data_IF_045170862307
#
_entry.id   IF_045170862307
#
_cell.length_a   1.000
_cell.length_b   1.000
_cell.length_c   1.000
_cell.angle_alpha   90.00
_cell.angle_beta   90.00
_cell.angle_gamma   90.00
#
_symmetry.space_group_name_H-M   'P 1'
#
loop_
_entity.id
_entity.type
_entity.pdbx_description
1 polymer ?
#
# COMPACT_ATOMS: atom_id res chain seq x y z
N UNK A 1 32.55 -13.63 -3.20
CA UNK A 1 33.02 -13.73 -1.78
C UNK A 1 32.73 -12.27 -1.08
N UNK A 2 32.15 -12.13 -0.25
CA UNK A 2 31.68 -11.12 0.88
C UNK A 2 32.46 -11.20 2.12
N UNK A 3 32.66 -10.29 2.42
CA UNK A 3 33.91 -10.39 3.88
C UNK A 3 33.50 -9.46 4.60
N UNK A 4 32.90 -9.81 5.67
CA UNK A 4 32.47 -9.20 6.54
C UNK A 4 33.28 -9.15 7.48
N UNK A 5 33.72 -7.37 7.44
CA UNK A 5 34.07 -6.82 8.88
C UNK A 5 35.32 -7.02 10.00
N UNK A 6 36.85 -6.62 8.88
CA UNK A 6 37.84 -5.85 10.09
C UNK A 6 37.41 -5.51 11.15
N UNK A 7 37.21 -6.33 12.48
CA UNK A 7 37.58 -6.00 13.90
C UNK A 7 38.54 -5.74 14.26
N UNK A 8 38.70 -4.50 14.96
CA UNK A 8 39.87 -4.14 15.87
C UNK A 8 40.75 -4.96 16.69
N UNK A 9 42.17 -4.50 16.31
CA UNK A 9 43.36 -5.72 16.64
C UNK A 9 43.49 -5.42 18.32
N UNK A 10 43.30 -6.34 18.46
CA UNK A 10 43.62 -6.88 20.60
C UNK A 10 44.56 -7.96 20.58
N UNK A 11 44.85 -7.22 20.94
CA UNK A 11 46.50 -8.41 20.91
C UNK A 11 46.25 -10.12 21.73
N UNK A 12 46.96 -11.05 20.98
CA UNK A 12 47.52 -12.16 22.15
C UNK A 12 46.20 -13.41 22.47
N UNK A 13 45.50 -14.09 21.34
CA UNK A 13 45.03 -15.33 21.82
C UNK A 13 44.98 -16.02 20.00
N UNK A 14 44.99 -17.45 20.27
CA UNK A 14 44.51 -17.99 19.24
C UNK A 14 43.27 -17.97 18.71
N UNK A 15 42.76 -16.70 17.93
CA UNK A 15 41.20 -17.23 17.42
C UNK A 15 41.24 -18.30 16.54
N UNK A 16 40.65 -19.27 17.01
CA UNK A 16 40.24 -20.74 16.21
C UNK A 16 39.05 -19.95 15.50
N UNK A 17 39.70 -20.25 14.04
CA UNK A 17 38.41 -19.57 12.97
C UNK A 17 36.90 -20.25 13.16
N UNK A 18 36.10 -20.49 13.80
CA UNK A 18 34.91 -21.25 14.04
C UNK A 18 33.75 -20.81 12.68
N UNK A 19 34.07 -21.83 11.67
CA UNK A 19 33.83 -21.74 10.00
C UNK A 19 32.23 -22.17 10.78
N UNK A 20 31.73 -21.25 11.16
CA UNK A 20 29.83 -21.97 10.63
C UNK A 20 29.88 -22.17 9.96
N UNK A 21 29.08 -23.00 8.78
CA UNK A 21 28.44 -23.46 7.49
C UNK A 21 27.33 -22.61 7.87
N UNK A 22 26.66 -21.77 6.58
CA UNK A 22 25.49 -21.85 6.53
C UNK A 22 24.38 -23.07 6.56
N UNK A 23 23.77 -23.07 7.35
CA UNK A 23 22.68 -24.19 7.04
C UNK A 23 21.99 -24.34 5.74
N UNK A 24 22.54 -25.34 5.04
CA UNK A 24 21.67 -25.77 3.76
C UNK A 24 20.88 -25.43 3.27
N UNK A 25 19.89 -25.64 3.83
CA UNK A 25 18.51 -24.61 3.77
C UNK A 25 18.71 -23.05 3.47
N UNK A 26 19.33 -22.15 3.56
CA UNK A 26 19.54 -20.71 3.31
C UNK A 26 20.49 -20.24 2.69
N UNK A 27 21.22 -21.70 1.61
CA UNK A 27 21.79 -21.63 0.29
C UNK A 27 20.90 -21.54 -0.36
N UNK A 28 19.17 -22.09 -0.59
CA UNK A 28 18.60 -22.09 -1.96
C UNK A 28 17.77 -20.60 -1.58
N UNK A 29 17.73 -19.88 -2.86
CA UNK A 29 16.19 -19.22 -2.90
C UNK A 29 15.20 -19.29 -2.27
N UNK A 30 14.83 -18.60 -1.10
CA UNK A 30 13.44 -18.70 -0.78
C UNK A 30 12.37 -18.46 -1.96
N UNK A 31 11.64 -19.40 -1.44
CA UNK A 31 10.85 -19.75 -2.75
C UNK A 31 9.65 -19.25 -2.61
N UNK A 32 9.14 -17.75 -3.19
CA UNK A 32 7.79 -17.13 -3.03
C UNK A 32 6.91 -17.85 -3.57
N UNK A 33 5.77 -18.04 -2.82
CA UNK A 33 4.79 -18.53 -3.49
C UNK A 33 4.06 -17.49 -4.49
N UNK A 34 3.83 -17.20 -5.78
CA UNK A 34 3.03 -16.89 -6.57
C UNK A 34 1.28 -16.79 -6.00
N UNK A 35 0.62 -15.79 -5.96
CA UNK A 35 -0.77 -15.90 -5.27
C UNK A 35 -1.60 -14.88 -5.90
N UNK A 36 -3.04 -14.24 -6.18
CA UNK A 36 -3.68 -13.36 -6.87
C UNK A 36 -4.19 -12.99 -5.73
N UNK A 37 -3.93 -11.45 -5.58
CA UNK A 37 -4.03 -11.00 -4.44
C UNK A 37 -5.73 -9.82 -4.36
N UNK A 38 -6.95 -10.60 -3.83
CA UNK A 38 -7.91 -9.62 -4.63
C UNK A 38 -8.28 -9.43 -2.81
N UNK A 39 -7.69 -9.25 -2.09
CA UNK A 39 -8.03 -8.94 -0.72
C UNK A 39 -8.03 -7.62 -0.80
N UNK A 40 -8.94 -6.72 0.36
CA UNK A 40 -8.87 -5.41 0.39
C UNK A 40 -7.25 -5.14 0.93
N UNK A 41 -6.23 -5.96 1.41
CA UNK A 41 -5.02 -5.88 1.78
C UNK A 41 -4.16 -5.39 0.15
N UNK A 42 -2.79 -5.90 0.21
CA UNK A 42 -2.04 -5.19 -0.53
C UNK A 42 -2.41 -6.59 -1.86
N UNK A 43 -2.12 -5.13 -2.93
CA UNK A 43 -2.50 -6.33 -4.59
C UNK A 43 -0.96 -6.75 -4.91
N UNK A 44 -1.33 -7.28 -6.21
CA UNK A 44 -0.15 -7.75 -6.93
C UNK A 44 0.82 -6.71 -7.20
N UNK A 45 2.32 -7.06 -7.48
CA UNK A 45 3.25 -5.77 -7.73
C UNK A 45 3.60 -6.31 -9.43
N UNK A 46 3.36 -5.20 -10.18
CA UNK A 46 3.93 -5.27 -11.89
C UNK A 46 5.66 -5.67 -11.68
N UNK A 47 5.75 -6.75 -12.59
CA UNK A 47 7.07 -6.93 -12.95
C UNK A 47 7.77 -5.63 -12.87
N UNK A 48 7.78 -4.35 -13.83
CA UNK A 48 8.33 -3.42 -13.67
C UNK A 48 8.72 -2.69 -12.52
N UNK A 49 7.53 -2.70 -11.41
CA UNK A 49 7.65 -1.82 -10.38
C UNK A 49 8.82 -2.82 -9.52
N UNK A 50 8.78 -4.31 -9.24
CA UNK A 50 9.23 -5.07 -8.85
C UNK A 50 11.00 -4.85 -9.25
N UNK A 51 10.93 -4.62 -10.54
CA UNK A 51 12.15 -4.34 -11.09
C UNK A 51 13.05 -3.00 -10.99
N UNK A 52 12.36 -2.14 -10.95
CA UNK A 52 12.92 -0.71 -10.05
C UNK A 52 13.06 -0.77 -8.47
N UNK A 53 12.53 -1.52 -8.02
CA UNK A 53 12.52 -1.46 -6.55
C UNK A 53 14.11 -2.66 -6.11
N UNK A 54 14.10 -3.66 -7.35
CA UNK A 54 15.35 -4.24 -7.09
C UNK A 54 17.09 -3.33 -7.46
N UNK A 55 16.81 -2.07 -8.45
CA UNK A 55 17.66 -1.23 -8.67
C UNK A 55 19.07 -0.78 -7.54
N UNK A 56 20.30 -0.61 -7.67
CA UNK A 56 21.10 -0.35 -6.90
C UNK A 56 20.90 1.38 -6.58
N UNK A 57 20.94 1.10 -5.48
CA UNK A 57 21.05 2.76 -4.86
C UNK A 57 21.95 3.63 -4.98
N UNK A 58 21.12 4.87 -5.78
CA UNK A 58 22.21 5.73 -6.14
C UNK A 58 22.41 7.18 -5.68
N UNK A 59 22.32 6.64 -4.60
CA UNK A 59 22.60 7.89 -3.17
C UNK A 59 21.07 8.16 -2.81
N UNK A 60 20.99 9.38 -1.84
CA UNK A 60 19.81 10.04 -1.24
C UNK A 60 19.31 10.72 -2.56
N UNK A 61 17.85 10.05 -2.54
CA UNK A 61 16.95 10.66 -4.15
C UNK A 61 15.94 11.73 -3.31
N UNK A 62 16.71 13.07 -4.48
CA UNK A 62 15.94 14.32 -4.56
C UNK A 62 14.88 13.88 -5.07
N UNK A 63 13.68 13.58 -4.76
CA UNK A 63 12.20 13.20 -5.44
C UNK A 63 10.97 14.26 -5.01
N UNK A 64 10.80 15.32 -5.21
CA UNK A 64 10.09 16.14 -4.95
C UNK A 64 8.82 16.19 -5.33
N UNK A 65 7.68 15.84 -4.78
CA UNK A 65 6.35 16.05 -5.85
C UNK A 65 5.25 16.48 -4.98
N UNK A 66 5.55 17.70 -4.93
CA UNK A 66 4.59 18.66 -4.20
C UNK A 66 3.50 18.85 -5.59
N UNK A 67 2.34 18.70 -5.06
CA UNK A 67 1.11 19.02 -6.00
C UNK A 67 0.55 20.94 -4.94
N UNK A 68 1.03 21.59 -5.00
CA UNK A 68 0.29 22.98 -4.98
C UNK A 68 -0.85 22.31 -6.09
N UNK A 69 -2.27 23.40 -5.89
CA UNK A 69 -2.71 24.53 -5.27
C UNK A 69 -4.33 24.41 -4.58
N UNK A 70 -4.52 25.45 -4.55
CA UNK A 70 -6.04 26.67 -4.23
C UNK A 70 -7.22 25.43 -4.29
N UNK A 71 -8.29 25.16 -3.30
CA UNK A 71 -9.39 25.09 -3.08
C UNK A 71 -10.83 25.02 -1.96
N UNK A 72 -11.93 25.82 -2.57
CA UNK A 72 -13.06 26.45 -2.17
C UNK A 72 -14.16 25.76 -1.01
N UNK A 73 -14.01 25.06 -1.02
CA UNK A 73 -15.25 24.31 0.48
C UNK A 73 -15.33 24.57 1.99
N UNK A 74 -14.09 24.92 2.20
CA UNK A 74 -13.42 24.58 3.90
C UNK A 74 -13.64 26.02 4.23
N UNK A 75 -13.80 27.39 3.63
CA UNK A 75 -13.98 28.16 4.56
C UNK A 75 -14.87 28.77 5.14
N UNK A 76 -16.56 28.09 5.19
CA UNK A 76 -17.23 28.52 6.18
C UNK A 76 -17.01 28.56 7.17
N UNK A 77 -16.22 27.25 8.37
CA UNK A 77 -16.35 27.00 9.36
C UNK A 77 -14.99 27.10 9.57
N UNK A 78 -13.99 27.74 8.76
CA UNK A 78 -12.33 27.50 9.39
C UNK A 78 -11.92 26.04 9.95
N UNK A 79 -12.13 25.61 9.26
CA UNK A 79 -11.68 23.98 9.49
C UNK A 79 -10.94 23.42 8.40
N UNK A 80 -9.85 22.49 8.76
CA UNK A 80 -8.90 22.42 7.87
C UNK A 80 -9.95 20.10 7.53
N UNK A 81 -9.88 20.11 5.94
CA UNK A 81 -10.58 19.31 5.35
C UNK A 81 -9.51 18.13 4.41
N UNK A 82 -9.36 17.34 5.73
CA UNK A 82 -8.56 15.61 6.07
C UNK A 82 -9.18 14.59 5.11
N UNK A 83 -8.61 14.12 4.00
CA UNK A 83 -9.04 12.83 3.17
C UNK A 83 -8.23 11.78 3.45
N UNK A 84 -8.55 10.65 4.11
CA UNK A 84 -7.86 9.53 3.29
C UNK A 84 -8.35 9.07 2.31
N UNK A 85 -7.19 8.59 1.05
CA UNK A 85 -7.90 7.92 -0.20
C UNK A 85 -6.93 7.00 -0.41
N UNK A 86 -6.49 6.10 0.89
CA UNK A 86 -5.54 4.45 0.49
C UNK A 86 -6.58 3.65 -0.51
N UNK A 87 -7.43 3.24 -0.18
CA UNK A 87 -8.22 2.11 -0.96
C UNK A 87 -9.12 3.20 -2.38
N UNK A 88 -9.14 4.35 -2.30
CA UNK A 88 -9.94 5.39 -3.35
C UNK A 88 -8.83 5.42 -4.89
N UNK A 89 -7.62 6.33 -3.97
CA UNK A 89 -6.85 6.92 -5.17
C UNK A 89 -6.74 6.13 -6.16
N UNK A 90 -6.52 6.51 -7.17
CA UNK A 90 -6.01 5.80 -8.82
C UNK A 90 -7.64 4.89 -9.40
N UNK A 91 -8.02 4.37 -8.16
CA UNK A 91 -9.76 3.59 -9.01
C UNK A 91 -10.41 4.57 -8.75
N UNK A 92 -11.16 5.41 -8.44
CA UNK A 92 -11.88 6.61 -8.52
C UNK A 92 -11.56 8.23 -8.33
N UNK A 93 -12.13 9.46 -9.26
CA UNK A 93 -12.17 10.44 -9.49
C UNK A 93 -11.78 10.88 -8.12
N UNK A 94 -10.70 12.04 -7.71
CA UNK A 94 -10.18 12.60 -6.64
C UNK A 94 -9.28 14.10 -7.28
N UNK A 95 -9.76 14.99 -7.22
CA UNK A 95 -9.54 16.57 -7.71
C UNK A 95 -9.23 17.40 -6.47
N UNK A 96 -7.66 16.80 -5.82
CA UNK A 96 -7.86 17.47 -4.51
C UNK A 96 -7.67 19.12 -4.61
N UNK A 97 -7.93 20.14 -5.24
CA UNK A 97 -7.76 21.25 -5.55
C UNK A 97 -8.92 21.55 -5.93
N UNK A 98 -10.03 20.83 -7.24
CA UNK A 98 -11.25 21.36 -6.96
C UNK A 98 -12.52 21.41 -6.11
N UNK A 99 -11.74 20.08 -4.91
CA UNK A 99 -12.86 19.22 -3.95
C UNK A 99 -12.35 19.70 -3.18
N UNK A 100 -11.41 20.81 -2.63
CA UNK A 100 -11.33 21.62 -1.19
C UNK A 100 -10.59 21.11 -0.46
N UNK A 101 -9.81 19.94 -0.97
CA UNK A 101 -8.72 19.31 0.31
C UNK A 101 -7.47 19.88 0.67
N UNK A 102 -7.50 19.90 1.99
CA UNK A 102 -6.85 20.86 2.72
C UNK A 102 -5.30 19.85 3.17
N UNK A 103 -5.56 18.27 3.13
CA UNK A 103 -4.26 17.39 3.36
C UNK A 103 -4.87 16.48 3.33
N UNK A 104 -4.35 15.64 1.94
CA UNK A 104 -4.65 13.67 1.56
C UNK A 104 -3.28 12.76 1.42
N UNK A 105 -3.68 11.65 2.08
CA UNK A 105 -2.97 10.80 1.86
C UNK A 105 -3.80 9.60 0.95
N UNK A 106 -2.47 8.92 0.77
CA UNK A 106 -2.75 7.15 0.53
C UNK A 106 -1.57 6.26 0.63
N UNK A 107 -2.19 4.88 0.19
CA UNK A 107 -0.98 3.99 0.73
C UNK A 107 -0.52 3.32 -0.76
N UNK A 108 0.94 3.30 -0.90
CA UNK A 108 0.95 2.16 -1.76
C UNK A 108 0.92 0.54 -2.75
N UNK A 109 0.35 0.29 -1.26
CA UNK A 109 -0.17 -1.30 -1.91
C UNK A 109 -1.58 -1.43 -2.18
N UNK A 110 -2.29 -0.35 -2.62
CA UNK A 110 -3.28 -0.83 -2.78
C UNK A 110 -3.06 -0.40 -4.34
N UNK A 111 -3.82 0.51 -5.34
CA UNK A 111 -4.42 0.85 -6.82
C UNK A 111 -3.13 0.80 -7.11
N UNK A 112 -2.00 2.03 -6.58
CA UNK A 112 -0.46 1.84 -6.95
C UNK A 112 0.19 0.57 -7.31
N UNK A 113 -0.08 0.13 -6.68
CA UNK A 113 0.74 -1.60 -7.17
C UNK A 113 2.08 -1.87 -6.30
N UNK A 114 2.64 -1.27 -5.81
CA UNK A 114 4.07 -0.72 -4.94
C UNK A 114 4.17 -1.98 -4.05
N UNK A 115 4.63 -2.63 -3.17
CA UNK A 115 5.13 -2.92 -2.54
C UNK A 115 4.64 -2.21 -1.15
N UNK A 116 4.31 -2.63 0.03
CA UNK A 116 3.56 -2.09 1.33
C UNK A 116 4.88 -1.73 1.83
N UNK A 117 5.21 0.04 2.46
CA UNK A 117 5.85 0.45 3.16
C UNK A 117 6.14 2.36 3.20
N UNK A 118 4.61 2.71 1.80
CA UNK A 118 4.89 3.66 1.65
C UNK A 118 3.86 4.53 1.38
N UNK A 119 3.53 5.89 1.83
CA UNK A 119 2.40 6.75 1.95
C UNK A 119 2.84 8.04 1.48
N UNK A 120 2.57 8.18 0.47
CA UNK A 120 2.18 9.58 -0.55
C UNK A 120 1.12 10.58 0.17
N UNK A 121 1.68 11.93 0.78
CA UNK A 121 0.84 12.63 1.58
C UNK A 121 1.11 13.90 0.61
N UNK A 122 0.12 15.31 0.67
CA UNK A 122 -0.05 16.31 0.34
C UNK A 122 -0.73 16.95 1.29
N UNK A 123 -0.35 18.06 1.17
CA UNK A 123 -1.29 19.58 1.99
C UNK A 123 -0.94 20.66 1.22
N UNK A 124 -2.37 21.39 1.90
CA UNK A 124 -2.57 22.78 1.16
C UNK A 124 -1.69 23.53 1.60
N UNK A 125 -1.74 24.89 1.10
CA UNK A 125 -1.24 26.42 1.96
C UNK A 125 -2.10 26.39 3.44
N UNK A 126 -3.21 26.34 3.13
CA UNK A 126 -3.94 26.53 4.95
C UNK A 126 -3.31 25.34 5.96
N UNK A 127 -2.87 24.30 5.11
CA UNK A 127 -2.88 23.37 6.18
C UNK A 127 -0.93 23.48 6.70
N UNK A 128 -0.19 23.66 5.61
CA UNK A 128 1.42 24.07 6.16
C UNK A 128 1.28 25.19 6.96
N UNK A 129 0.37 26.41 6.40
CA UNK A 129 0.75 27.03 7.36
C UNK A 129 0.05 27.23 9.24
N UNK A 130 -1.27 26.11 9.30
CA UNK A 130 -1.03 25.67 10.41
C UNK A 130 -0.02 24.65 11.25
N UNK A 131 0.60 24.07 10.47
CA UNK A 131 1.75 23.42 10.87
C UNK A 131 2.96 24.45 11.43
N UNK A 132 3.34 24.97 10.64
CA UNK A 132 4.58 26.06 11.00
C UNK A 132 4.20 27.15 11.98
N UNK A 133 2.98 27.19 12.08
CA UNK A 133 2.55 28.57 13.18
C UNK A 133 2.25 27.68 14.32
N UNK A 134 2.27 26.70 14.56
CA UNK A 134 2.04 25.61 15.51
C UNK A 134 3.11 25.83 17.29
N UNK A 135 2.25 26.03 17.87
CA UNK A 135 3.04 26.79 19.33
C UNK A 135 4.24 25.94 20.25
N UNK A 136 3.53 24.01 19.75
CA UNK A 136 3.83 23.20 20.59
C UNK A 136 4.55 22.23 19.88
N UNK A 137 6.08 21.59 19.51
CA UNK A 137 6.32 20.67 19.31
C UNK A 137 5.50 19.64 18.81
N UNK A 138 5.20 18.71 17.56
CA UNK A 138 4.44 17.56 17.42
C UNK A 138 5.12 16.31 18.46
N UNK A 139 4.47 15.29 18.88
CA UNK A 139 5.36 13.92 19.85
C UNK A 139 6.33 13.29 19.21
N UNK A 140 6.07 13.42 17.86
CA UNK A 140 7.08 12.07 16.85
C UNK A 140 7.47 13.46 16.11
N UNK A 141 9.40 12.79 16.47
CA UNK A 141 10.01 13.88 15.83
C UNK A 141 10.24 12.99 14.21
N UNK A 142 9.75 11.81 13.87
CA UNK A 142 10.11 11.05 12.20
C UNK A 142 9.01 11.82 11.74
N UNK A 143 7.52 11.88 11.97
CA UNK A 143 6.53 12.27 11.66
C UNK A 143 6.24 14.05 11.85
N UNK A 144 7.39 14.73 12.15
CA UNK A 144 7.57 15.85 11.84
C UNK A 144 7.62 16.65 10.58
N UNK A 145 6.33 17.50 10.14
CA UNK A 145 6.13 17.83 9.00
C UNK A 145 7.00 19.04 8.44
N UNK A 146 7.55 19.83 9.38
CA UNK A 146 8.35 20.65 9.21
C UNK A 146 10.04 20.04 8.53
N UNK A 147 10.08 19.05 9.33
CA UNK A 147 11.16 18.57 9.04
C UNK A 147 11.95 17.80 7.48
N UNK A 148 10.48 16.86 7.73
CA UNK A 148 10.30 15.79 6.35
C UNK A 148 10.23 16.76 5.09
N UNK A 149 9.26 18.02 5.53
CA UNK A 149 9.58 19.14 4.61
C UNK A 149 10.57 20.02 3.97
N UNK A 150 11.58 19.45 4.69
CA UNK A 150 13.05 19.69 5.06
C UNK A 150 13.32 19.19 3.40
N UNK A 151 13.75 18.14 4.29
CA UNK A 151 14.65 16.70 3.96
C UNK A 151 13.97 16.40 2.52
N UNK A 152 12.58 16.56 2.50
CA UNK A 152 12.25 16.05 0.33
C UNK A 152 12.56 17.55 -0.22
N UNK A 153 12.61 18.56 0.40
CA UNK A 153 12.38 20.27 0.08
C UNK A 153 13.90 21.20 -0.37
N UNK A 154 14.93 20.93 -0.39
CA UNK A 154 15.91 21.31 -0.82
C UNK A 154 17.04 21.96 0.18
N UNK A 155 16.70 21.69 1.82
CA UNK A 155 18.20 22.21 2.35
C UNK A 155 18.72 20.76 2.67
N UNK A 156 20.07 20.59 2.59
CA UNK A 156 20.37 19.01 2.64
C UNK A 156 20.59 18.99 4.19
N UNK A 157 19.83 19.08 5.19
CA UNK A 157 19.77 18.83 6.49
C UNK A 157 19.04 16.92 6.65
N UNK A 158 19.43 16.61 6.76
CA UNK A 158 19.64 14.48 7.56
C UNK A 158 18.58 15.05 8.19
N UNK A 159 17.27 14.40 8.05
CA UNK A 159 16.33 13.70 8.27
C UNK A 159 16.21 12.02 9.29
N UNK A 160 16.37 11.02 8.03
CA UNK A 160 16.66 9.79 8.26
C UNK A 160 17.17 9.49 6.59
N UNK A 161 16.94 7.90 7.28
CA UNK A 161 17.78 7.33 5.80
C UNK A 161 16.26 6.94 5.28
N UNK A 162 15.69 7.36 3.85
CA UNK A 162 14.62 7.22 3.23
C UNK A 162 14.74 5.60 2.53
N UNK A 163 13.28 5.04 2.20
CA UNK A 163 13.43 3.35 1.78
C UNK A 163 13.52 3.62 0.10
N UNK A 164 14.60 4.02 -0.15
CA UNK A 164 15.45 4.05 -1.53
C UNK A 164 14.53 2.88 -2.75
N UNK A 165 14.59 1.86 -2.53
CA UNK A 165 13.57 1.05 -3.32
C UNK A 165 12.03 1.40 -3.34
N UNK A 166 12.26 1.86 -2.56
CA UNK A 166 10.10 1.97 -2.30
C UNK A 166 10.08 3.74 -3.12
N UNK A 167 11.17 4.04 -2.85
CA UNK A 167 11.08 5.66 -4.16
C UNK A 167 11.09 4.81 -5.67
N UNK A 168 11.98 3.87 -6.03
CA UNK A 168 12.02 3.55 -7.19
C UNK A 168 10.51 3.14 -7.80
N UNK A 169 10.12 2.10 -6.76
CA UNK A 169 8.78 1.46 -6.95
C UNK A 169 7.72 2.70 -7.16
N UNK A 170 7.49 2.92 -6.42
CA UNK A 170 6.64 4.59 -6.45
C UNK A 170 6.83 5.46 -7.83
N UNK A 171 7.94 5.83 -8.08
CA UNK A 171 8.25 6.18 -9.30
C UNK A 171 7.70 5.73 -11.00
N UNK A 172 7.79 4.25 -10.47
CA UNK A 172 7.37 3.85 -11.70
C UNK A 172 5.65 3.21 -11.62
N UNK A 173 5.54 3.58 -10.69
CA UNK A 173 3.85 3.69 -10.09
C UNK A 173 2.96 4.66 -10.54
N UNK A 174 3.77 5.94 -10.87
CA UNK A 174 3.01 7.11 -11.13
C UNK A 174 3.33 6.83 -12.86
N UNK A 175 4.25 7.26 -13.15
CA UNK A 175 3.90 6.80 -14.96
C UNK A 175 2.72 5.80 -15.37
N UNK A 176 2.16 4.59 -14.00
CA UNK A 176 1.53 3.69 -14.63
C UNK A 176 -0.15 3.85 -14.20
N UNK A 177 -0.50 4.92 -13.17
CA UNK A 177 -0.77 5.15 -12.33
C UNK A 177 -1.76 6.54 -13.52
N UNK A 178 -1.32 7.26 -13.88
CA UNK A 178 -1.82 8.60 -15.19
C UNK A 178 -2.50 7.83 -16.51
N UNK A 179 -1.78 7.14 -16.98
CA UNK A 179 -2.22 5.95 -17.74
C UNK A 179 -3.81 5.16 -17.61
N UNK A 180 -3.99 5.11 -16.12
CA UNK A 180 -5.53 4.32 -16.36
C UNK A 180 -6.44 4.67 -15.48
N UNK A 181 -6.20 5.87 -14.81
CA UNK A 181 -7.25 6.62 -14.53
C UNK A 181 -8.25 7.24 -15.31
N UNK A 182 -7.91 7.44 -16.92
CA UNK A 182 -9.03 8.19 -17.88
C UNK A 182 -10.13 6.95 -18.02
N UNK A 183 -10.17 6.00 -17.54
CA UNK A 183 -11.20 4.96 -18.44
C UNK A 183 -12.09 4.83 -17.33
N UNK A 184 -11.83 4.92 -15.57
CA UNK A 184 -13.22 4.64 -14.82
C UNK A 184 -14.44 5.72 -14.78
N UNK A 185 -15.33 5.12 -15.39
CA UNK A 185 -16.78 5.14 -15.51
C UNK A 185 -18.07 5.29 -14.84
N UNK A 186 -18.82 6.33 -13.85
CA UNK A 186 -19.78 6.38 -13.41
C UNK A 186 -19.77 5.46 -12.02
N UNK A 187 -19.73 5.94 -10.06
CA UNK A 187 -19.82 5.93 -9.29
C UNK A 187 -21.59 5.85 -9.15
N UNK A 188 -21.97 4.45 -9.01
CA UNK A 188 -23.34 3.92 -9.15
C UNK A 188 -23.57 3.56 -7.44
N UNK A 189 -24.72 4.15 -6.50
CA UNK A 189 -24.86 4.15 -5.62
C UNK A 189 -23.72 3.68 -4.48
N UNK A 190 -23.01 4.62 -4.46
CA UNK A 190 -22.34 4.84 -3.01
C UNK A 190 -21.08 3.52 -3.10
N UNK A 191 -20.50 2.77 -4.02
CA UNK A 191 -20.21 1.63 -4.12
C UNK A 191 -18.38 1.95 -4.43
N UNK A 192 -17.82 1.85 -3.68
CA UNK A 192 -16.33 1.70 -3.71
C UNK A 192 -16.17 0.83 -5.08
N UNK A 193 -15.50 1.54 -6.44
CA UNK A 193 -14.78 0.54 -7.66
C UNK A 193 -13.77 -0.10 -6.76
N UNK A 194 -13.16 0.17 -6.14
CA UNK A 194 -11.58 -0.64 -5.88
C UNK A 194 -11.99 -1.67 -4.46
N UNK A 195 -12.86 -2.12 -3.86
CA UNK A 195 -12.74 -2.74 -2.88
C UNK A 195 -14.63 -3.07 -2.70
N UNK A 196 -15.16 -4.00 -3.27
CA UNK A 196 -16.38 -4.67 -3.34
C UNK A 196 -16.86 -5.36 -2.15
N UNK A 197 -17.86 -4.47 -1.84
CA UNK A 197 -18.21 -5.53 -0.21
C UNK A 197 -19.32 -6.62 -0.72
N UNK A 198 -19.27 -8.11 -0.21
CA UNK A 198 -20.40 -8.79 -0.85
C UNK A 198 -21.15 -9.23 0.52
N UNK A 199 -22.27 -9.18 0.37
CA UNK A 199 -22.92 -10.18 1.86
C UNK A 199 -22.42 -11.33 2.31
N UNK A 200 -22.08 -12.09 3.36
CA UNK A 200 -21.49 -13.05 3.40
C UNK A 200 -23.22 -13.90 3.40
N UNK A 201 -23.00 -15.30 2.50
CA UNK A 201 -24.25 -16.17 2.44
C UNK A 201 -24.42 -17.02 3.30
N UNK A 202 -25.98 -16.72 3.53
CA UNK A 202 -26.65 -17.26 5.11
C UNK A 202 -26.27 -18.72 5.14
N UNK A 203 -25.90 -18.64 6.18
CA UNK A 203 -25.47 -20.06 6.79
C UNK A 203 -24.30 -20.84 6.10
N UNK A 204 -23.59 -19.68 5.69
CA UNK A 204 -21.99 -20.05 5.25
C UNK A 204 -20.73 -19.62 6.50
N UNK A 205 -19.50 -20.45 6.80
CA UNK A 205 -18.13 -19.49 7.30
C UNK A 205 -17.84 -18.62 6.50
N UNK A 206 -17.68 -17.15 6.46
CA UNK A 206 -16.93 -16.83 5.49
C UNK A 206 -15.13 -16.77 5.61
N UNK A 207 -14.77 -17.89 6.95
CA UNK A 207 -13.15 -18.35 6.82
C UNK A 207 -13.25 -19.63 6.21
N UNK A 208 -14.58 -20.22 5.85
CA UNK A 208 -14.54 -21.82 5.22
C UNK A 208 -13.98 -21.19 3.53
N UNK A 209 -15.11 -19.83 3.08
CA UNK A 209 -15.13 -19.55 1.75
C UNK A 209 -13.88 -19.23 1.28
N UNK A 210 -13.26 -18.24 2.60
CA UNK A 210 -11.78 -17.76 2.13
C UNK A 210 -10.49 -18.59 2.09
N UNK A 211 -10.87 -19.63 2.70
CA UNK A 211 -9.97 -20.57 3.14
C UNK A 211 -9.86 -21.60 1.80
N UNK A 212 -11.08 -21.97 1.64
CA UNK A 212 -11.27 -23.04 0.31
C UNK A 212 -10.68 -22.14 -0.62
N UNK A 213 -11.15 -20.86 -1.56
CA UNK A 213 -10.35 -20.15 -2.62
C UNK A 213 -9.23 -20.19 -2.86
N UNK A 214 -8.45 -19.88 -1.42
CA UNK A 214 -7.31 -19.93 -0.90
C UNK A 214 -6.51 -21.18 -1.32
N UNK A 215 -6.92 -22.50 -0.94
CA UNK A 215 -6.38 -23.39 -1.39
C UNK A 215 -6.15 -24.45 -2.63
N UNK A 216 -8.04 -23.88 -2.97
CA UNK A 216 -8.04 -24.54 -4.54
C UNK A 216 -7.60 -23.35 -5.44
N UNK A 217 -8.10 -22.25 -5.76
CA UNK A 217 -7.66 -21.10 -6.63
C UNK A 217 -6.13 -20.31 -6.70
N UNK A 218 -5.49 -20.76 -5.22
CA UNK A 218 -4.48 -19.72 -4.46
C UNK A 218 -4.39 -18.41 -4.90
N UNK A 219 -6.20 -17.81 -4.56
CA UNK A 219 -6.47 -16.37 -4.66
C UNK A 219 -7.22 -16.10 -3.66
N UNK A 220 -6.67 -15.05 -2.84
CA UNK A 220 -6.88 -14.50 -1.35
C UNK A 220 -8.01 -13.29 -1.96
N UNK A 221 -9.08 -13.62 -0.96
CA UNK A 221 -9.98 -12.64 -0.97
C UNK A 221 -10.39 -12.57 0.99
N UNK A 222 -11.40 -11.54 1.27
CA UNK A 222 -11.23 -11.48 3.27
C UNK A 222 -12.30 -11.38 3.50
N UNK A 223 -12.52 -11.75 4.61
CA UNK A 223 -14.11 -11.59 4.93
C UNK A 223 -13.80 -9.83 5.54
N UNK A 224 -14.79 -9.37 6.29
CA UNK A 224 -15.49 -8.04 6.69
C UNK A 224 -14.16 -7.69 7.61
N UNK A 225 -13.76 -6.15 8.26
CA UNK A 225 -13.14 -5.71 8.85
C UNK A 225 -14.02 -4.76 10.30
N UNK A 226 -13.60 -4.65 11.16
CA UNK A 226 -14.35 -3.97 12.50
C UNK A 226 -15.60 -4.09 12.31
N UNK A 227 -15.94 -2.89 12.10
CA UNK A 227 -17.45 -3.40 12.29
C UNK A 227 -19.02 -4.13 11.07
N UNK A 228 -17.90 -4.31 10.00
CA UNK A 228 -18.18 -5.25 9.12
C UNK A 228 -17.76 -7.35 9.33
N UNK A 229 -17.38 -7.13 10.45
CA UNK A 229 -16.62 -8.40 10.59
C UNK A 229 -17.83 -9.47 10.42
N UNK A 230 -17.62 -11.09 9.95
CA UNK A 230 -18.65 -11.42 9.86
C UNK A 230 -19.81 -11.24 9.35
N UNK A 231 -19.81 -9.98 8.77
CA UNK A 231 -20.76 -9.88 7.95
C UNK A 231 -21.05 -9.77 6.23
N UNK A 232 -19.81 -9.44 6.01
CA UNK A 232 -18.97 -9.43 4.51
C UNK A 232 -18.04 -10.15 4.46
N UNK A 233 -17.97 -10.36 2.81
CA UNK A 233 -16.88 -10.90 2.08
C UNK A 233 -16.51 -9.48 1.55
N UNK A 234 -14.96 -9.14 1.46
CA UNK A 234 -14.44 -8.22 0.62
C UNK A 234 -13.54 -8.77 -0.51
N UNK A 235 -13.71 -8.37 -1.76
CA UNK A 235 -12.55 -8.11 -3.10
C UNK A 235 -12.49 -7.22 -3.51
N UNK A 236 -11.16 -7.17 -3.69
CA UNK A 236 -10.70 -5.89 -4.29
C UNK A 236 -9.83 -5.63 -5.62
N UNK A 237 -10.28 -5.08 -6.46
CA UNK A 237 -9.81 -5.06 -8.09
C UNK A 237 -9.26 -3.70 -7.65
N UNK A 238 -7.75 -3.70 -7.83
CA UNK A 238 -6.66 -2.72 -7.74
C UNK A 238 -5.88 -2.69 -8.81
N UNK A 239 -5.44 -1.84 -9.25
CA UNK A 239 -4.54 -1.68 -10.71
C UNK A 239 -4.08 -1.99 -11.27
N UNK A 240 -3.48 -3.47 -11.64
CA UNK A 240 -3.37 -4.36 -12.75
C UNK A 240 -4.13 -5.55 -12.33
N UNK A 241 -4.60 -5.69 -10.88
CA UNK A 241 -5.55 -6.84 -10.71
C UNK A 241 -6.92 -5.95 -11.26
N UNK A 242 -7.12 -5.26 -11.67
CA UNK A 242 -8.65 -4.83 -12.04
C UNK A 242 -8.70 -5.03 -13.48
N UNK A 243 -8.92 -6.52 -13.95
CA UNK A 243 -9.11 -7.13 -15.43
C UNK A 243 -10.60 -8.15 -15.72
N UNK A 244 -11.00 -7.89 -16.37
CA UNK A 244 -12.14 -8.95 -16.78
C UNK A 244 -11.79 -10.25 -16.34
N UNK A 245 -10.63 -10.73 -16.69
CA UNK A 245 -10.03 -12.09 -16.25
C UNK A 245 -10.04 -12.52 -14.73
N UNK A 246 -9.78 -11.39 -13.94
CA UNK A 246 -9.62 -11.65 -12.75
C UNK A 246 -11.05 -11.60 -11.75
N UNK A 247 -11.79 -10.74 -12.39
CA UNK A 247 -12.98 -10.84 -12.33
C UNK A 247 -13.85 -12.02 -12.64
N UNK A 248 -13.75 -13.10 -13.81
CA UNK A 248 -14.42 -14.23 -13.99
C UNK A 248 -13.77 -15.06 -13.07
N UNK A 249 -12.21 -15.46 -12.81
CA UNK A 249 -11.71 -15.90 -11.88
C UNK A 249 -12.47 -16.07 -10.40
N UNK A 250 -12.71 -15.06 -10.42
CA UNK A 250 -13.17 -14.88 -8.26
C UNK A 250 -14.55 -15.17 -8.21
N UNK A 251 -15.23 -14.98 -9.54
CA UNK A 251 -17.18 -15.43 -9.50
C UNK A 251 -16.86 -16.76 -9.63
N UNK A 252 -15.79 -17.37 -10.38
CA UNK A 252 -15.86 -19.41 -10.69
C UNK A 252 -15.55 -19.32 -9.16
N UNK A 253 -14.35 -19.09 -8.38
CA UNK A 253 -13.83 -19.66 -7.17
C UNK A 253 -14.84 -19.05 -6.44
N UNK A 254 -15.69 -17.98 -6.02
CA UNK A 254 -17.00 -18.33 -5.36
C UNK A 254 -18.10 -19.00 -5.32
N UNK A 255 -18.17 -19.26 -6.57
CA UNK A 255 -19.55 -19.90 -6.74
C UNK A 255 -18.99 -21.61 -6.60
N UNK A 256 -17.63 -22.29 -6.70
CA UNK A 256 -17.46 -23.16 -6.68
C UNK A 256 -17.78 -23.15 -4.78
N UNK A 257 -16.93 -22.81 -4.19
CA UNK A 257 -16.44 -22.41 -2.64
C UNK A 257 -18.20 -22.86 -2.64
N UNK A 258 -19.18 -22.03 -2.92
CA UNK A 258 -20.18 -22.38 -2.22
C UNK A 258 -21.07 -23.70 -2.67
N UNK A 259 -20.52 -24.68 -3.38
CA UNK A 259 -20.48 -25.73 -3.80
C UNK A 259 -20.22 -27.04 -2.62
N UNK A 260 -18.83 -26.39 -2.16
CA UNK A 260 -18.33 -27.37 -1.61
C UNK A 260 -18.26 -26.95 0.10
N UNK A 261 -18.25 -25.92 0.53
CA UNK A 261 -18.43 -25.15 2.03
C UNK A 261 -19.39 -25.84 2.71
N UNK A 262 -19.23 -25.82 3.54
CA UNK A 262 -20.43 -26.75 4.53
C UNK A 262 -21.68 -25.32 4.71
N UNK A 263 -22.77 -25.49 4.53
CA UNK A 263 -24.18 -25.02 4.57
C UNK A 263 -24.39 -25.52 6.26
N UNK A 264 -24.63 -24.55 7.06
CA UNK A 264 -25.90 -24.29 8.26
C UNK A 264 -27.00 -24.59 7.85
N UNK A 265 -28.10 -25.40 7.98
CA UNK A 265 -29.45 -25.07 7.76
C UNK A 265 -29.57 -24.69 9.03
N UNK A 266 -29.50 -23.87 9.63
CA UNK A 266 -29.75 -23.38 11.33
C UNK A 266 -29.32 -22.09 11.55
N UNK A 267 -29.81 -21.07 10.30
CA UNK A 267 -29.86 -19.19 10.82
C UNK A 267 -30.63 -18.81 11.45
#
# INVERSE_FOLDING_TARGET
MLTIASVCQCRGSIMSSLSVLPLECLLQPFPVPQRLMLGPGPSNVPARIAAAGAQPMLGPPCYLFFFGVNSVLSFRYNCLFLVDSVAALGGTPICIDEQGIDIMYTGSQKVLNEPPGTAPISFSERACQKIFNRRTKPISYFLDMSWLANYWGCDDNFHHTGPVSSFYGLRETHMFTIYFIFRSTSIKNARLPTVTTIVAPPGYDWREITGYIMKTYNTEISGGIGPSAGMVLRVGLMGCNSSKANVDKVLEALTDALKHCHKSLTA
#
